data_IF_813932423356
#
_entry.id   IF_813932423356
#
_cell.length_a   1.000
_cell.length_b   1.000
_cell.length_c   1.000
_cell.angle_alpha   90.00
_cell.angle_beta   90.00
_cell.angle_gamma   90.00
#
_symmetry.space_group_name_H-M   'P 1'
#
loop_
_entity.id
_entity.type
_entity.pdbx_description
1 polymer ?
#
# COMPACT_ATOMS: atom_id res chain seq x y z
N UNK A 1 4.90 -3.85 -27.64
CA UNK A 1 4.30 -2.79 -26.98
C UNK A 1 5.05 -1.80 -25.99
N UNK A 2 5.63 -0.27 -26.61
CA UNK A 2 5.87 0.36 -25.12
C UNK A 2 4.69 0.97 -24.08
N UNK A 3 4.62 0.54 -23.20
CA UNK A 3 3.93 0.74 -22.10
C UNK A 3 4.48 2.63 -22.05
N UNK A 4 3.19 3.03 -22.33
CA UNK A 4 2.99 4.41 -22.85
C UNK A 4 3.13 4.79 -20.42
N UNK A 5 3.69 5.69 -20.30
CA UNK A 5 3.75 5.78 -18.67
C UNK A 5 2.35 6.90 -18.54
N UNK A 6 1.29 5.69 -17.72
CA UNK A 6 0.11 6.39 -17.07
C UNK A 6 0.02 7.29 -16.26
N UNK A 7 1.38 8.13 -15.97
CA UNK A 7 1.18 9.04 -14.67
C UNK A 7 0.64 10.15 -15.08
N UNK A 8 0.34 11.15 -14.03
CA UNK A 8 -0.14 12.90 -14.52
C UNK A 8 0.58 13.40 -13.65
N UNK A 9 0.70 14.77 -13.84
CA UNK A 9 1.69 15.61 -13.11
C UNK A 9 0.27 15.91 -11.42
N UNK A 10 1.09 15.88 -10.84
CA UNK A 10 0.83 15.87 -9.27
C UNK A 10 0.33 14.32 -8.52
N UNK A 11 0.69 13.35 -9.77
CA UNK A 11 1.02 12.28 -9.14
C UNK A 11 1.94 11.76 -8.31
N UNK A 12 1.28 10.96 -6.67
CA UNK A 12 2.31 10.66 -6.06
C UNK A 12 3.13 9.47 -6.39
N UNK A 13 4.57 9.63 -6.25
CA UNK A 13 5.48 9.02 -6.27
C UNK A 13 6.20 8.37 -5.27
N UNK A 14 6.51 6.94 -5.22
CA UNK A 14 7.36 6.32 -4.43
C UNK A 14 9.38 6.56 -5.31
N UNK A 15 10.17 6.67 -4.56
CA UNK A 15 11.35 6.52 -5.63
C UNK A 15 12.26 5.90 -3.83
N UNK A 16 12.76 4.67 -4.71
CA UNK A 16 14.32 4.21 -4.04
C UNK A 16 15.50 4.71 -5.02
N UNK A 17 16.63 4.64 -4.18
CA UNK A 17 17.70 4.91 -4.54
C UNK A 17 18.48 3.44 -4.60
N UNK A 18 18.85 3.29 -5.83
CA UNK A 18 19.36 1.97 -6.40
C UNK A 18 20.99 2.40 -6.31
N UNK A 19 21.35 2.69 -6.85
CA UNK A 19 22.83 3.23 -6.62
C UNK A 19 23.30 4.62 -6.13
N UNK A 20 23.97 5.09 -5.18
CA UNK A 20 24.34 6.11 -5.08
C UNK A 20 25.23 6.03 -3.73
N UNK A 21 25.78 7.12 -3.17
CA UNK A 21 26.55 7.39 -1.82
C UNK A 21 25.90 7.17 -0.56
N UNK A 22 24.64 6.89 -0.92
CA UNK A 22 23.14 7.54 -0.11
C UNK A 22 22.68 5.78 0.26
N UNK A 23 22.56 5.09 1.18
CA UNK A 23 22.28 3.66 1.98
C UNK A 23 20.95 4.11 2.23
N UNK A 24 19.85 4.65 1.80
CA UNK A 24 18.14 4.42 2.26
C UNK A 24 17.50 3.47 1.12
N UNK A 25 17.91 2.38 2.20
CA UNK A 25 16.94 1.01 1.86
C UNK A 25 15.60 1.16 2.36
N UNK A 26 14.85 2.81 1.84
CA UNK A 26 14.18 2.76 2.20
C UNK A 26 12.61 3.45 1.11
N UNK A 27 11.49 3.75 0.93
CA UNK A 27 10.64 4.51 0.12
C UNK A 27 10.53 5.71 0.72
N UNK A 28 11.45 6.75 -0.66
CA UNK A 28 11.10 7.96 0.03
C UNK A 28 9.52 8.30 -0.94
N UNK A 29 9.28 9.57 -0.35
CA UNK A 29 7.75 9.84 -1.15
C UNK A 29 7.98 11.48 -2.15
N UNK A 30 7.50 11.50 -3.33
CA UNK A 30 7.96 12.85 -4.16
C UNK A 30 6.55 12.96 -4.87
N UNK A 31 6.15 13.95 -5.64
CA UNK A 31 5.18 14.19 -6.87
C UNK A 31 5.68 14.37 -8.13
N UNK A 32 4.89 13.97 -8.97
CA UNK A 32 5.37 14.51 -10.02
C UNK A 32 5.06 15.90 -10.15
N UNK A 33 6.10 16.75 -10.74
CA UNK A 33 5.63 18.47 -11.19
C UNK A 33 5.72 18.74 -12.59
N UNK A 34 6.42 18.00 -13.44
CA UNK A 34 6.24 18.10 -14.85
C UNK A 34 6.28 17.00 -16.03
N UNK A 35 5.95 16.60 -16.72
CA UNK A 35 6.55 15.94 -17.69
C UNK A 35 7.22 16.60 -19.29
N UNK A 36 8.87 16.53 -19.16
CA UNK A 36 9.60 17.71 -19.85
C UNK A 36 9.88 16.88 -21.31
N UNK A 37 9.79 15.69 -21.30
CA UNK A 37 9.57 14.86 -22.76
C UNK A 37 9.20 13.57 -22.63
N UNK A 38 8.85 12.59 -23.37
CA UNK A 38 8.78 11.21 -23.33
C UNK A 38 9.60 10.76 -22.13
N UNK A 39 11.14 10.76 -21.67
CA UNK A 39 11.88 10.13 -20.97
C UNK A 39 12.21 10.94 -19.86
N UNK A 40 12.37 12.18 -19.77
CA UNK A 40 12.28 13.11 -18.90
C UNK A 40 11.31 13.63 -17.78
N UNK A 41 11.46 13.44 -16.52
CA UNK A 41 10.50 14.04 -15.52
C UNK A 41 11.20 15.23 -14.83
N UNK A 42 10.43 16.14 -14.03
CA UNK A 42 10.39 16.84 -12.90
C UNK A 42 9.97 16.42 -11.74
N UNK A 43 10.49 16.15 -10.95
CA UNK A 43 9.73 15.36 -9.74
C UNK A 43 10.07 16.06 -8.35
N UNK A 44 9.05 16.40 -7.19
CA UNK A 44 9.68 17.45 -6.38
C UNK A 44 10.98 16.75 -5.17
N UNK A 45 11.44 16.98 -4.63
CA UNK A 45 12.49 16.89 -3.65
C UNK A 45 12.08 15.72 -2.92
N UNK A 46 12.53 14.19 -3.02
CA UNK A 46 12.07 13.58 -2.06
C UNK A 46 11.84 13.60 -0.49
N UNK A 47 10.52 13.29 0.13
CA UNK A 47 10.91 13.64 1.65
C UNK A 47 10.64 11.72 2.13
N UNK A 48 11.25 12.10 3.29
CA UNK A 48 11.37 11.00 4.77
C UNK A 48 11.28 11.66 6.07
N UNK A 49 9.96 10.67 6.70
CA UNK A 49 9.51 11.57 7.82
C UNK A 49 9.58 12.73 8.10
N UNK A 50 9.46 13.68 6.72
CA UNK A 50 9.01 14.70 6.92
C UNK A 50 10.23 15.85 6.51
N UNK A 51 11.03 15.09 6.44
CA UNK A 51 12.76 15.74 5.60
C UNK A 51 13.17 15.55 4.34
N UNK A 52 13.09 16.48 3.94
CA UNK A 52 13.77 16.62 1.97
C UNK A 52 14.96 15.61 2.57
N UNK A 53 15.23 14.86 1.58
CA UNK A 53 16.20 14.14 1.03
C UNK A 53 16.72 14.32 -0.26
N UNK A 54 18.00 14.81 -0.33
CA UNK A 54 18.75 15.12 -0.96
C UNK A 54 19.33 14.00 -2.00
N UNK A 55 19.11 13.55 -3.24
CA UNK A 55 19.46 13.23 -3.92
C UNK A 55 20.91 13.34 -4.90
N UNK A 56 21.82 12.89 -4.86
CA UNK A 56 22.66 13.48 -5.86
C UNK A 56 22.76 13.18 -7.54
N UNK A 57 23.09 14.32 -8.47
CA UNK A 57 23.33 14.32 -9.56
C UNK A 57 24.03 12.89 -10.08
N UNK A 58 23.64 11.65 -10.82
CA UNK A 58 24.12 10.96 -11.32
C UNK A 58 23.59 9.51 -10.51
N UNK A 59 23.05 9.80 -9.44
CA UNK A 59 22.32 9.01 -8.60
C UNK A 59 21.03 7.87 -9.78
N UNK A 60 21.37 6.44 -9.54
CA UNK A 60 20.18 5.75 -10.17
C UNK A 60 19.01 5.42 -8.94
N UNK A 61 17.76 5.89 -9.73
CA UNK A 61 16.81 5.60 -8.68
C UNK A 61 15.57 4.62 -9.29
N UNK A 62 15.04 4.40 -8.86
CA UNK A 62 13.89 2.91 -9.19
C UNK A 62 12.29 4.32 -8.73
N UNK A 63 11.65 4.45 -9.66
CA UNK A 63 10.63 5.12 -9.51
C UNK A 63 9.47 4.11 -9.87
N UNK A 64 8.11 4.71 -8.16
CA UNK A 64 7.30 3.34 -8.11
C UNK A 64 6.23 4.28 -8.36
N UNK A 65 4.57 4.64 -8.83
CA UNK A 65 3.36 4.62 -8.87
C UNK A 65 2.23 3.94 -9.07
N UNK A 66 1.09 4.13 -8.73
CA UNK A 66 0.30 3.86 -8.51
C UNK A 66 -1.32 4.29 -9.81
N UNK A 67 -1.95 3.65 -10.47
CA UNK A 67 -2.59 4.11 -11.33
C UNK A 67 -4.04 3.09 -10.94
N UNK A 68 -4.49 4.22 -11.39
CA UNK A 68 -6.24 3.52 -10.12
C UNK A 68 -6.83 2.54 -11.06
N UNK A 69 -7.45 1.46 -10.80
CA UNK A 69 -7.85 -0.12 -11.33
C UNK A 69 -6.92 -0.36 -12.16
N UNK A 70 -5.32 0.23 -12.54
CA UNK A 70 -4.60 -0.73 -13.19
C UNK A 70 -3.38 -1.44 -12.54
N UNK A 71 -3.04 -0.85 -11.07
CA UNK A 71 -2.14 -1.40 -10.40
C UNK A 71 -0.72 -0.42 -10.07
N UNK A 72 0.55 -1.04 -9.74
CA UNK A 72 1.39 -0.20 -9.31
C UNK A 72 2.63 -0.74 -10.45
N UNK A 73 3.54 0.57 -11.12
CA UNK A 73 4.32 0.37 -12.10
C UNK A 73 5.21 1.03 -11.57
N UNK A 74 6.85 0.59 -12.16
CA UNK A 74 7.67 0.78 -11.94
C UNK A 74 8.83 0.70 -12.67
N UNK A 75 9.75 2.52 -12.86
CA UNK A 75 10.69 2.28 -13.97
C UNK A 75 11.87 2.59 -13.15
N UNK A 76 13.54 2.82 -13.48
CA UNK A 76 14.41 2.66 -13.53
C UNK A 76 14.61 4.11 -13.70
N UNK A 77 15.22 5.31 -13.29
CA UNK A 77 15.73 6.55 -14.36
C UNK A 77 17.01 7.22 -13.29
N UNK A 78 17.78 7.67 -14.21
CA UNK A 78 19.14 8.42 -13.52
C UNK A 78 19.19 10.06 -13.21
N UNK A 79 19.12 10.24 -12.16
CA UNK A 79 19.06 11.96 -11.13
C UNK A 79 19.87 12.97 -12.11
N UNK A 80 19.23 13.26 -13.63
CA UNK A 80 20.15 13.75 -14.69
C UNK A 80 20.59 16.07 -13.93
N UNK A 81 19.65 16.05 -13.18
CA UNK A 81 19.63 17.45 -12.54
C UNK A 81 19.18 17.67 -11.04
N UNK A 82 19.59 18.84 -10.40
CA UNK A 82 19.11 18.68 -8.91
C UNK A 82 18.91 20.19 -9.06
N UNK A 83 17.39 20.84 -8.52
CA UNK A 83 17.82 22.27 -8.12
C UNK A 83 17.18 22.38 -6.60
N UNK A 84 17.93 22.91 -5.63
CA UNK A 84 17.65 23.62 -4.45
C UNK A 84 17.43 24.99 -3.95
N UNK A 85 16.63 25.47 -4.61
CA UNK A 85 16.65 27.23 -4.61
C UNK A 85 14.76 26.94 -3.97
N UNK A 86 14.30 28.02 -4.20
CA UNK A 86 12.58 28.27 -3.87
C UNK A 86 11.83 27.13 -4.05
N UNK A 87 12.05 26.32 -4.93
CA UNK A 87 11.01 25.03 -4.94
C UNK A 87 12.15 23.68 -5.30
N UNK A 88 12.21 22.84 -4.27
CA UNK A 88 13.45 22.28 -4.58
C UNK A 88 12.99 20.81 -5.05
N UNK A 89 13.48 20.09 -6.43
CA UNK A 89 13.19 19.16 -7.68
C UNK A 89 14.42 18.72 -8.05
N UNK A 90 14.44 17.70 -8.55
CA UNK A 90 15.09 16.67 -8.82
C UNK A 90 14.56 16.51 -10.71
N UNK A 91 15.80 16.16 -11.48
CA UNK A 91 15.03 16.11 -13.03
C UNK A 91 15.59 14.71 -13.23
N UNK A 92 15.30 13.58 -13.49
CA UNK A 92 15.15 12.48 -14.09
C UNK A 92 15.03 12.18 -15.34
N UNK A 93 15.45 10.99 -15.84
CA UNK A 93 16.04 10.57 -17.02
C UNK A 93 15.65 8.77 -16.93
N UNK A 94 14.53 8.65 -17.58
CA UNK A 94 14.33 7.31 -17.35
C UNK A 94 15.14 6.01 -18.27
N UNK A 95 15.36 4.89 -18.09
CA UNK A 95 16.72 4.46 -18.66
C UNK A 95 16.53 3.13 -19.29
N UNK A 96 14.93 2.54 -18.48
CA UNK A 96 14.18 1.09 -19.27
C UNK A 96 12.71 1.10 -19.38
N UNK A 97 12.14 0.50 -19.99
CA UNK A 97 10.70 0.44 -20.32
C UNK A 97 9.75 0.22 -18.08
N UNK A 98 8.81 1.04 -18.45
CA UNK A 98 8.12 0.63 -17.58
C UNK A 98 7.69 -0.39 -17.02
N UNK A 99 7.67 -1.18 -15.95
CA UNK A 99 6.89 -2.27 -16.06
C UNK A 99 5.64 -2.28 -15.00
N UNK A 100 4.85 -3.63 -14.73
CA UNK A 100 3.96 -3.72 -13.38
C UNK A 100 4.71 -4.28 -12.46
N UNK A 101 4.77 -3.59 -11.47
CA UNK A 101 5.42 -4.45 -9.75
C UNK A 101 4.37 -4.87 -9.07
N UNK A 102 4.38 -5.92 -8.89
CA UNK A 102 3.20 -6.51 -8.25
C UNK A 102 3.78 -6.97 -6.95
N UNK A 103 3.19 -6.00 -5.90
CA UNK A 103 3.34 -6.39 -4.39
C UNK A 103 2.68 -6.90 -3.44
N UNK A 104 1.68 -7.83 -4.02
CA UNK A 104 0.87 -7.86 -3.37
C UNK A 104 1.21 -9.87 -3.70
N UNK A 105 1.63 -10.35 -2.05
CA UNK A 105 1.34 -12.00 -2.41
C UNK A 105 0.09 -12.71 -2.49
N UNK A 106 -1.02 -11.60 -1.93
CA UNK A 106 -1.78 -12.45 -2.02
C UNK A 106 -3.47 -11.88 -2.14
N UNK A 107 -4.33 -11.86 -3.15
CA UNK A 107 -5.64 -11.29 -3.66
C UNK A 107 -6.12 -10.88 -2.54
N UNK A 108 -6.59 -9.24 -2.32
CA UNK A 108 -7.69 -8.59 -1.77
C UNK A 108 -8.98 -8.85 -2.14
N UNK A 109 -10.18 -8.93 -1.59
CA UNK A 109 -11.50 -8.92 -1.56
C UNK A 109 -12.02 -7.63 -1.06
N UNK A 110 -12.51 -7.07 -1.70
CA UNK A 110 -13.20 -6.02 -1.20
C UNK A 110 -14.91 -6.65 -0.41
N UNK A 111 -14.77 -6.73 0.63
CA UNK A 111 -15.88 -7.27 1.39
C UNK A 111 -16.44 -7.14 3.30
N UNK A 112 -17.51 -6.83 3.09
CA UNK A 112 -17.98 -6.41 4.73
C UNK A 112 -18.32 -7.69 5.42
N UNK A 113 -17.60 -7.93 6.69
CA UNK A 113 -17.59 -9.57 7.26
C UNK A 113 -17.16 -8.71 8.98
N UNK A 114 -18.41 -8.61 9.56
CA UNK A 114 -18.26 -8.42 10.77
C UNK A 114 -17.00 -9.20 12.00
N UNK A 115 -16.11 -8.16 12.65
CA UNK A 115 -14.97 -8.44 13.29
C UNK A 115 -15.24 -7.95 14.69
N UNK A 116 -14.49 -8.52 15.88
CA UNK A 116 -14.23 -7.97 16.88
C UNK A 116 -12.49 -8.82 17.36
N UNK A 117 -12.12 -7.35 18.56
CA UNK A 117 -10.70 -7.51 18.75
C UNK A 117 -10.63 -7.60 19.84
N UNK A 118 -9.75 -8.64 20.21
CA UNK A 118 -9.17 -8.55 22.01
C UNK A 118 -7.71 -8.47 21.92
N UNK A 119 -7.38 -7.43 23.04
CA UNK A 119 -5.90 -7.58 23.67
C UNK A 119 -6.13 -7.90 25.06
N UNK A 120 -4.76 -8.96 25.64
CA UNK A 120 -4.80 -9.84 26.76
C UNK A 120 -6.22 -10.22 26.82
N UNK A 121 -7.36 -10.48 26.56
CA UNK A 121 -8.58 -10.97 26.86
C UNK A 121 -9.62 -10.28 27.13
N UNK A 122 -9.36 -9.18 26.98
CA UNK A 122 -10.39 -7.71 27.25
C UNK A 122 -10.67 -7.12 25.45
N UNK A 123 -11.86 -6.73 25.19
CA UNK A 123 -12.42 -6.62 23.93
C UNK A 123 -11.84 -5.10 23.99
N UNK A 124 -10.97 -4.50 22.92
CA UNK A 124 -10.50 -3.37 22.15
C UNK A 124 -11.41 -2.59 21.33
N UNK A 125 -11.92 -3.29 20.33
CA UNK A 125 -12.54 -2.76 18.80
C UNK A 125 -13.82 -3.54 18.39
N UNK A 126 -14.50 -3.39 17.58
CA UNK A 126 -15.02 -4.14 16.87
C UNK A 126 -15.42 -3.26 15.43
N UNK A 127 -16.30 -4.21 14.52
CA UNK A 127 -15.91 -3.11 13.11
C UNK A 127 -16.74 -3.85 12.24
N UNK A 128 -16.26 -3.60 11.29
CA UNK A 128 -16.67 -4.28 9.62
C UNK A 128 -15.36 -4.09 8.72
N UNK A 129 -14.97 -5.72 8.51
CA UNK A 129 -14.20 -5.65 6.66
C UNK A 129 -14.35 -4.84 6.04
N UNK A 130 -13.40 -4.05 5.55
CA UNK A 130 -13.31 -3.24 4.05
C UNK A 130 -12.30 -4.10 3.02
N UNK A 131 -11.75 -4.91 3.09
CA UNK A 131 -10.75 -6.10 2.62
C UNK A 131 -10.44 -7.35 3.38
N UNK A 132 -10.28 -8.37 2.79
CA UNK A 132 -10.20 -9.56 3.34
C UNK A 132 -9.26 -10.50 2.19
N UNK A 133 -7.79 -10.68 2.63
CA UNK A 133 -6.90 -11.94 1.96
C UNK A 133 -6.47 -12.72 2.84
N UNK A 134 -5.79 -13.94 2.08
CA UNK A 134 -4.99 -14.75 3.13
C UNK A 134 -3.90 -14.35 4.03
N UNK A 135 -3.37 -13.00 3.83
CA UNK A 135 -2.16 -12.69 4.88
C UNK A 135 -2.87 -11.80 5.86
N UNK A 136 -4.17 -11.33 5.74
CA UNK A 136 -4.60 -10.10 6.75
C UNK A 136 -5.76 -9.97 6.45
N UNK A 137 -6.27 -8.87 7.35
CA UNK A 137 -7.56 -7.90 6.69
C UNK A 137 -7.36 -6.29 7.01
N UNK A 138 -8.32 -5.89 6.18
CA UNK A 138 -8.32 -4.14 6.70
C UNK A 138 -9.82 -4.10 7.12
N UNK A 139 -10.51 -2.95 8.45
CA UNK A 139 -11.70 -3.16 8.68
C UNK A 139 -11.85 -1.26 9.21
N UNK A 140 -13.02 -0.84 9.24
CA UNK A 140 -13.09 0.29 9.91
C UNK A 140 -13.58 0.32 11.90
N UNK A 141 -13.39 0.89 12.76
CA UNK A 141 -13.76 1.00 14.21
C UNK A 141 -13.76 2.10 14.42
N UNK A 142 -14.69 2.28 15.67
CA UNK A 142 -14.96 3.51 16.62
C UNK A 142 -13.76 3.52 17.38
N UNK A 143 -12.47 2.92 17.62
CA UNK A 143 -11.62 2.51 18.81
C UNK A 143 -10.44 1.95 17.75
N UNK A 144 -8.92 3.41 17.69
CA UNK A 144 -7.85 2.93 17.04
C UNK A 144 -6.88 2.31 18.00
N UNK A 145 -5.97 1.73 17.52
CA UNK A 145 -5.16 0.28 18.18
C UNK A 145 -3.47 0.70 17.79
N UNK A 146 -2.93 0.19 18.92
CA UNK A 146 -2.24 0.70 18.47
C UNK A 146 -0.74 -0.13 17.81
N UNK A 147 0.39 0.24 16.84
CA UNK A 147 0.68 -0.50 16.21
C UNK A 147 1.69 -1.42 16.46
N UNK A 148 2.08 -2.55 15.81
CA UNK A 148 2.69 -3.91 16.65
C UNK A 148 2.28 -4.34 17.40
N UNK A 149 1.06 -4.10 17.79
CA UNK A 149 0.44 -4.93 18.95
C UNK A 149 -0.42 -6.18 18.60
N UNK A 150 0.29 -7.18 18.94
CA UNK A 150 -0.44 -8.27 18.65
C UNK A 150 -1.86 -8.47 19.52
N UNK A 151 -2.64 -8.82 18.77
CA UNK A 151 -4.26 -9.33 18.79
C UNK A 151 -4.97 -10.28 19.05
N UNK A 152 -5.80 -11.03 19.48
CA UNK A 152 -7.12 -12.05 18.71
C UNK A 152 -7.75 -10.76 17.95
N UNK A 153 -7.67 -11.34 16.75
CA UNK A 153 -9.34 -11.83 16.26
C UNK A 153 -10.39 -12.54 15.40
N UNK A 154 -11.60 -11.74 15.69
CA UNK A 154 -12.64 -12.98 15.97
C UNK A 154 -13.31 -12.59 14.78
N UNK A 155 -13.12 -13.12 13.45
CA UNK A 155 -13.88 -12.72 12.27
C UNK A 155 -15.09 -13.49 11.85
N UNK A 156 -16.11 -13.10 11.30
CA UNK A 156 -17.29 -14.03 11.12
C UNK A 156 -17.55 -14.03 9.69
N UNK A 157 -17.15 -15.29 9.41
CA UNK A 157 -17.67 -15.57 7.50
C UNK A 157 -18.52 -16.59 7.73
N UNK A 158 -19.30 -16.55 6.82
CA UNK A 158 -20.71 -17.78 7.05
C UNK A 158 -21.51 -17.94 8.15
N UNK A 159 -21.37 -17.15 9.11
CA UNK A 159 -22.05 -17.40 10.59
C UNK A 159 -20.82 -18.21 11.54
N UNK A 160 -19.72 -18.21 11.23
CA UNK A 160 -18.91 -19.13 11.74
C UNK A 160 -17.55 -18.25 11.84
N UNK A 161 -17.41 -18.23 13.72
CA UNK A 161 -16.45 -17.49 14.04
C UNK A 161 -14.93 -17.76 13.65
N UNK A 162 -13.77 -17.50 13.36
CA UNK A 162 -12.38 -17.61 13.29
C UNK A 162 -11.97 -17.05 14.36
N UNK A 163 -11.15 -17.01 14.91
CA UNK A 163 -10.51 -16.83 15.90
C UNK A 163 -8.79 -17.11 15.46
N UNK A 164 -8.71 -15.52 15.40
CA UNK A 164 -7.16 -15.45 14.61
C UNK A 164 -5.94 -14.49 15.28
N UNK A 165 -5.09 -14.88 15.24
CA UNK A 165 -3.77 -14.16 15.81
C UNK A 165 -3.31 -13.67 14.88
N UNK A 166 -3.17 -11.79 15.34
CA UNK A 166 -3.02 -11.01 14.33
C UNK A 166 -2.31 -9.89 14.81
N UNK A 167 -1.35 -9.50 14.23
CA UNK A 167 -0.36 -8.06 14.47
C UNK A 167 -0.97 -6.88 14.05
N UNK A 168 -0.60 -5.63 14.63
CA UNK A 168 -1.79 -4.21 14.09
C UNK A 168 -0.41 -3.84 13.07
N UNK A 169 -0.38 -3.82 11.66
CA UNK A 169 0.34 -3.25 10.78
C UNK A 169 0.09 -1.64 10.57
N UNK A 170 -1.05 -1.58 10.54
CA UNK A 170 -1.91 -0.09 10.51
C UNK A 170 -2.94 0.64 11.53
N UNK A 171 -3.20 1.36 11.98
CA UNK A 171 -3.94 2.15 12.59
C UNK A 171 -4.50 3.73 12.12
N UNK A 172 -4.78 4.25 11.52
CA UNK A 172 -4.83 5.71 11.11
C UNK A 172 -6.76 6.20 11.18
N UNK A 173 -6.76 7.41 11.23
CA UNK A 173 -7.78 8.14 11.13
C UNK A 173 -8.96 8.32 10.16
N UNK A 174 -10.02 7.08 10.19
CA UNK A 174 -10.29 7.07 8.75
C UNK A 174 -11.09 8.66 7.85
N UNK A 175 -10.59 8.82 6.82
CA UNK A 175 -10.82 9.95 6.19
C UNK A 175 -11.83 10.12 5.64
N UNK A 176 -12.75 9.28 5.58
CA UNK A 176 -13.99 9.68 4.97
C UNK A 176 -14.80 9.95 6.54
N UNK A 177 -14.66 9.35 7.56
CA UNK A 177 -15.26 9.88 8.90
C UNK A 177 -13.82 10.02 10.18
N UNK A 178 -13.76 11.24 10.55
CA UNK A 178 -12.96 11.76 11.32
C UNK A 178 -12.82 10.92 13.12
N UNK A 179 -14.10 10.37 13.60
CA UNK A 179 -14.49 9.67 14.42
C UNK A 179 -13.73 8.01 14.24
N UNK A 180 -13.75 7.66 13.05
CA UNK A 180 -13.94 6.49 13.17
C UNK A 180 -12.10 5.83 12.83
N UNK A 181 -11.35 4.81 12.72
CA UNK A 181 -10.08 4.42 12.30
C UNK A 181 -10.15 3.66 11.13
N UNK A 182 -9.23 3.79 10.49
CA UNK A 182 -8.92 2.29 9.39
C UNK A 182 -7.67 1.36 9.65
N UNK A 183 -8.63 -0.02 10.30
CA UNK A 183 -7.33 -0.49 11.01
C UNK A 183 -6.81 -1.74 9.85
N UNK A 184 -5.46 -2.00 9.76
CA UNK A 184 -5.20 -3.10 9.37
C UNK A 184 -4.43 -4.31 9.93
N UNK A 185 -4.71 -5.48 10.06
CA UNK A 185 -4.08 -6.98 11.09
C UNK A 185 -3.65 -7.69 9.85
N UNK A 186 -2.38 -8.18 9.98
CA UNK A 186 -1.82 -9.10 9.43
C UNK A 186 -2.02 -10.30 10.56
N UNK A 187 -2.27 -11.42 9.43
CA UNK A 187 -2.22 -12.69 10.17
C UNK A 187 -1.08 -13.79 10.83
N UNK A 188 -0.86 -13.64 11.85
CA UNK A 188 0.31 -14.51 12.10
C UNK A 188 -0.24 -15.94 12.88
N UNK A 189 0.76 -16.91 12.45
CA UNK A 189 0.65 -18.11 13.12
C UNK A 189 -1.15 -18.48 12.62
N UNK A 190 -0.91 -18.52 11.68
CA UNK A 190 -2.40 -19.35 11.17
C UNK A 190 -2.52 -20.80 10.29
N UNK A 191 -3.51 -21.33 11.16
CA UNK A 191 -3.31 -22.98 11.13
C UNK A 191 -3.79 -23.39 9.32
N UNK A 192 -3.13 -24.25 9.05
CA UNK A 192 -3.77 -24.68 7.55
C UNK A 192 -5.36 -24.42 7.17
N UNK A 193 -6.05 -24.97 8.29
CA UNK A 193 -7.49 -25.48 8.07
C UNK A 193 -8.10 -23.82 7.94
N UNK A 194 -7.51 -22.91 9.13
CA UNK A 194 -8.26 -21.19 8.88
C UNK A 194 -7.63 -20.67 7.54
N UNK A 195 -6.71 -21.50 6.67
CA UNK A 195 -5.78 -20.56 5.81
C UNK A 195 -6.65 -20.69 5.07
N UNK A 196 -6.88 -22.19 4.18
CA UNK A 196 -8.09 -22.81 3.63
C UNK A 196 -9.03 -22.28 3.58
N UNK A 197 -9.86 -22.25 4.53
CA UNK A 197 -11.09 -21.89 5.04
C UNK A 197 -11.37 -20.41 4.23
N UNK A 198 -10.34 -19.64 4.47
CA UNK A 198 -10.52 -18.04 4.25
C UNK A 198 -10.32 -18.40 2.83
N UNK A 199 -8.94 -18.36 2.31
CA UNK A 199 -8.79 -19.01 0.74
C UNK A 199 -10.26 -18.97 -0.54
N UNK A 200 -10.91 -20.26 0.31
CA UNK A 200 -11.70 -20.58 -0.50
C UNK A 200 -13.33 -19.68 -0.53
N UNK A 201 -13.52 -19.27 0.66
CA UNK A 201 -14.26 -18.07 0.79
C UNK A 201 -14.12 -16.85 -0.22
N UNK A 202 -13.16 -16.38 -0.07
CA UNK A 202 -11.97 -15.42 -1.11
C UNK A 202 -12.79 -15.89 -2.39
N UNK A 203 -12.62 -17.06 -2.87
CA UNK A 203 -12.66 -17.89 -4.74
C UNK A 203 -14.17 -17.35 -4.26
N UNK A 204 -14.68 -17.91 -3.67
CA UNK A 204 -16.46 -18.11 -3.82
C UNK A 204 -16.72 -16.39 -3.86
N UNK A 205 -16.66 -15.91 -3.03
CA UNK A 205 -17.08 -14.21 -2.88
C UNK A 205 -16.66 -13.64 -4.33
N UNK A 206 -15.62 -13.84 -4.75
CA UNK A 206 -15.18 -13.50 -5.84
C UNK A 206 -15.84 -13.72 -7.36
N UNK A 207 -16.30 -15.27 -7.03
CA UNK A 207 -16.88 -15.82 -8.31
C UNK A 207 -18.35 -15.19 -8.25
N UNK A 208 -19.00 -14.95 -7.23
CA UNK A 208 -20.02 -14.35 -6.95
C UNK A 208 -20.38 -12.95 -7.61
N UNK A 209 -18.96 -11.66 -7.29
CA UNK A 209 -19.28 -10.69 -7.43
C UNK A 209 -18.95 -10.45 -9.04
N UNK A 210 -18.32 -11.60 -10.13
CA UNK A 210 -17.76 -11.47 -11.27
C UNK A 210 -19.36 -12.06 -12.09
N UNK A 211 -20.19 -12.98 -11.62
CA UNK A 211 -21.07 -13.30 -12.10
C UNK A 211 -22.11 -11.84 -12.03
N UNK A 212 -22.23 -10.97 -10.68
CA UNK A 212 -23.06 -9.69 -10.67
C UNK A 212 -22.64 -9.01 -11.34
N UNK A 213 -21.47 -8.69 -12.07
CA UNK A 213 -20.90 -7.66 -13.07
C UNK A 213 -20.09 -6.50 -12.09
N UNK A 214 -19.59 -6.67 -10.86
CA UNK A 214 -19.41 -6.06 -9.93
C UNK A 214 -17.92 -5.91 -9.80
N UNK A 215 -17.03 -6.96 -10.64
CA UNK A 215 -15.54 -6.50 -10.62
C UNK A 215 -15.10 -7.49 -11.92
#
# INVERSE_FOLDING_TARGET
>A
MKYKNFFEVGDKLEIKVIDGYIDINKNLISQLMEITSEDEYIVAMPIYKGKLINIPKGSKVSIIYSVKDKGIYCFDANVVYRNNEKIAYIKIKQVNETKIKQRRNYYRLHISNKISVYYKENFVANGYTKDLSEGGLKFISDAGLELNTVVICKLIIDDEELTIKSQVIRSNVYEKNLEQFEISLKFIELSKNIRDYIVAYIFRQQRILRQKGLI
#
